data_IF_060491798027
#
_entry.id   IF_060491798027
#
_cell.length_a   1.000
_cell.length_b   1.000
_cell.length_c   1.000
_cell.angle_alpha   90.00
_cell.angle_beta   90.00
_cell.angle_gamma   90.00
#
_symmetry.space_group_name_H-M   'P 1'
#
loop_
_entity.id
_entity.type
_entity.pdbx_description
1 polymer ?
#
# COMPACT_ATOMS: atom_id res chain seq x y z
N UNK A 1 -11.57 -7.17 -9.69
CA UNK A 1 -11.72 -6.19 -9.88
C UNK A 1 -11.05 -5.04 -9.69
N UNK A 2 -10.29 -4.61 -10.85
CA UNK A 2 -8.60 -4.05 -10.37
C UNK A 2 -9.18 -2.39 -11.45
N UNK A 3 -9.07 -1.59 -10.14
CA UNK A 3 -9.41 0.15 -10.70
C UNK A 3 -8.02 0.85 -10.91
N UNK A 4 -7.79 1.88 -11.38
CA UNK A 4 -6.94 2.89 -11.76
C UNK A 4 -7.64 4.24 -11.54
N UNK A 5 -7.37 4.99 -10.26
CA UNK A 5 -7.64 6.69 -10.26
C UNK A 5 -6.21 7.17 -10.50
N UNK A 6 -7.01 9.03 -10.10
CA UNK A 6 -5.62 9.92 -9.51
C UNK A 6 -7.14 10.79 -8.90
N UNK A 7 -6.97 10.56 -7.67
CA UNK A 7 -7.44 10.64 -6.70
C UNK A 7 -6.83 10.91 -5.08
N UNK A 8 -7.08 12.08 -3.85
CA UNK A 8 -6.57 12.08 -3.03
C UNK A 8 -7.08 10.88 -1.48
N UNK A 9 -6.03 10.30 -1.55
CA UNK A 9 -5.97 8.09 -1.29
C UNK A 9 -6.48 8.53 0.49
N UNK A 10 -6.54 10.43 1.03
CA UNK A 10 -7.30 10.32 2.30
C UNK A 10 -8.68 10.27 2.23
N UNK A 11 -9.06 10.87 1.34
CA UNK A 11 -10.58 10.16 0.64
C UNK A 11 -11.61 9.34 0.55
N UNK A 12 -10.64 8.20 0.48
CA UNK A 12 -10.96 6.52 -0.38
C UNK A 12 -11.99 5.96 0.40
N UNK A 13 -12.89 5.75 0.33
CA UNK A 13 -14.14 5.30 1.13
C UNK A 13 -14.52 3.68 1.43
N UNK A 14 -13.62 2.67 1.00
CA UNK A 14 -13.59 1.41 1.23
C UNK A 14 -13.07 0.75 2.64
N UNK A 15 -13.22 -0.19 2.81
CA UNK A 15 -12.69 -0.97 3.77
C UNK A 15 -11.39 -0.47 4.57
N UNK A 16 -10.56 -0.44 3.83
CA UNK A 16 -9.19 0.08 4.31
C UNK A 16 -8.25 0.47 3.15
N UNK A 17 -6.84 1.41 3.45
CA UNK A 17 -5.94 1.23 2.66
C UNK A 17 -4.96 0.34 2.79
N UNK A 18 -3.91 0.10 1.37
CA UNK A 18 -2.36 -0.22 2.08
C UNK A 18 -1.62 0.72 1.75
N UNK A 19 -1.01 0.83 2.49
CA UNK A 19 0.11 2.39 2.28
C UNK A 19 1.81 1.77 2.70
N UNK A 20 3.09 1.73 2.12
CA UNK A 20 4.35 1.94 2.16
C UNK A 20 4.54 2.48 3.53
N UNK A 21 5.17 1.68 4.82
CA UNK A 21 5.71 2.48 5.86
C UNK A 21 7.30 1.80 5.89
N UNK A 22 7.76 2.99 6.67
CA UNK A 22 9.35 2.65 7.76
C UNK A 22 8.78 1.06 8.25
N UNK A 23 10.02 1.14 9.05
CA UNK A 23 10.06 -0.05 9.93
C UNK A 23 9.75 0.08 11.38
N UNK A 24 9.17 1.91 11.91
CA UNK A 24 8.34 2.23 12.88
C UNK A 24 7.37 2.80 12.55
N UNK A 25 6.52 2.26 11.09
CA UNK A 25 5.58 2.74 10.71
C UNK A 25 5.50 4.47 10.40
N UNK A 26 6.60 5.25 9.86
CA UNK A 26 6.49 6.29 9.42
C UNK A 26 6.31 6.12 8.02
N UNK A 27 5.78 7.32 7.51
CA UNK A 27 6.06 8.05 5.89
C UNK A 27 6.93 7.96 5.28
N UNK A 28 7.21 7.45 4.38
CA UNK A 28 7.92 7.23 3.00
C UNK A 28 8.06 8.21 1.90
N UNK A 29 6.65 8.94 1.94
CA UNK A 29 6.70 9.75 1.05
C UNK A 29 5.54 11.22 1.46
N UNK A 30 5.86 12.36 0.85
CA UNK A 30 5.11 13.25 1.15
C UNK A 30 3.30 12.79 1.44
N UNK A 31 2.89 12.37 0.64
CA UNK A 31 1.55 11.82 -0.24
C UNK A 31 1.23 11.29 1.26
N UNK A 32 2.22 10.14 1.65
CA UNK A 32 2.16 9.35 2.86
C UNK A 32 1.75 10.38 4.55
N UNK A 33 2.30 11.38 4.37
CA UNK A 33 2.88 12.28 5.61
C UNK A 33 1.51 13.10 5.51
N UNK A 34 0.87 13.21 4.31
CA UNK A 34 -0.30 13.99 4.36
C UNK A 34 -1.57 13.05 4.65
N UNK A 35 -1.07 11.58 4.69
CA UNK A 35 -2.32 10.63 4.62
C UNK A 35 -2.53 10.63 6.59
N UNK A 36 -0.71 10.58 6.74
CA UNK A 36 -1.07 10.23 8.43
C UNK A 36 -1.66 11.66 9.15
N UNK A 37 -1.17 13.05 8.56
CA UNK A 37 -2.00 14.18 9.04
C UNK A 37 -3.25 14.28 9.11
N UNK A 38 -3.87 13.64 8.23
CA UNK A 38 -5.41 13.28 7.70
C UNK A 38 -6.01 12.48 8.68
N UNK A 39 -5.39 11.16 9.46
CA UNK A 39 -5.93 10.41 9.99
C UNK A 39 -6.01 11.01 11.50
N UNK A 40 -5.23 12.28 12.01
CA UNK A 40 -5.15 12.90 13.18
C UNK A 40 -4.49 12.14 14.33
N UNK A 41 -4.44 12.53 15.53
CA UNK A 41 -3.99 12.06 16.56
C UNK A 41 -4.41 10.79 17.06
N UNK A 42 -5.56 10.51 16.80
CA UNK A 42 -5.94 9.11 16.66
C UNK A 42 -5.66 7.96 16.12
N UNK A 43 -4.95 8.47 14.49
CA UNK A 43 -4.49 7.95 13.69
C UNK A 43 -2.83 7.76 14.15
N UNK A 44 -2.26 8.85 14.86
CA UNK A 44 -0.95 9.03 14.94
C UNK A 44 -0.86 7.71 16.48
N UNK A 45 -1.58 7.62 17.42
CA UNK A 45 -1.73 6.48 18.53
C UNK A 45 -1.53 5.25 18.06
N UNK A 46 -1.87 5.31 16.94
CA UNK A 46 -2.16 3.59 16.18
C UNK A 46 -0.49 3.30 15.89
N UNK A 47 0.13 4.06 15.56
CA UNK A 47 1.43 4.46 14.59
C UNK A 47 2.60 3.84 15.82
N UNK A 48 2.81 3.78 17.01
CA UNK A 48 3.42 3.63 17.75
C UNK A 48 3.61 2.04 17.98
N UNK A 49 5.29 1.69 17.62
CA UNK A 49 5.38 0.76 18.04
C UNK A 49 6.69 0.73 18.76
N UNK A 50 6.61 -0.85 19.52
CA UNK A 50 7.64 -0.60 20.44
C UNK A 50 9.18 -1.57 20.09
N UNK A 51 9.17 -2.03 18.99
CA UNK A 51 10.27 -2.05 18.37
C UNK A 51 10.45 -2.28 17.03
N UNK A 52 11.36 -2.29 15.69
CA UNK A 52 11.22 -2.02 14.79
C UNK A 52 10.57 -3.28 13.99
N UNK A 53 9.42 -3.23 12.91
CA UNK A 53 8.98 -3.92 12.29
C UNK A 53 10.32 -4.48 11.06
N UNK A 54 9.92 -5.56 10.90
CA UNK A 54 11.12 -6.15 9.72
C UNK A 54 10.21 -5.79 8.27
N UNK A 55 11.29 -5.50 7.77
CA UNK A 55 11.26 -5.20 5.73
C UNK A 55 10.74 -6.45 5.78
N UNK A 56 9.43 -6.25 4.59
CA UNK A 56 8.90 -7.68 3.79
C UNK A 56 7.59 -7.72 4.75
N UNK A 57 7.44 -7.47 5.88
CA UNK A 57 5.88 -7.60 6.57
C UNK A 57 4.91 -6.95 6.62
N UNK A 58 3.86 -6.87 6.84
CA UNK A 58 2.61 -6.32 7.27
C UNK A 58 1.96 -6.03 8.16
N UNK A 59 1.42 -5.02 8.73
CA UNK A 59 0.84 -4.66 9.95
C UNK A 59 -0.81 -4.08 10.02
N UNK A 60 -2.01 -4.23 10.91
CA UNK A 60 -2.83 -3.65 10.36
C UNK A 60 -3.29 -2.99 11.54
N UNK A 61 -3.58 -1.46 11.38
CA UNK A 61 -3.93 -0.84 12.92
C UNK A 61 -5.51 -0.46 12.47
N UNK A 62 -6.27 0.59 13.28
CA UNK A 62 -7.28 1.58 13.26
C UNK A 62 -6.73 2.22 11.87
N UNK A 63 -7.38 3.26 11.20
CA UNK A 63 -7.41 4.46 10.53
C UNK A 63 -7.46 5.84 11.29
N UNK A 64 -8.03 5.44 12.51
CA UNK A 64 -7.78 7.00 13.30
C UNK A 64 -9.50 8.07 12.42
N UNK A 65 -8.56 8.92 12.03
CA UNK A 65 -10.14 10.40 11.36
C UNK A 65 -10.07 9.58 9.91
N UNK A 66 -9.59 8.91 9.45
CA UNK A 66 -9.71 8.58 8.11
C UNK A 66 -11.10 8.02 7.73
N UNK A 67 -11.75 7.75 6.66
CA UNK A 67 -12.65 7.63 6.24
C UNK A 67 -12.82 6.42 6.06
N UNK A 68 -11.94 5.13 5.89
CA UNK A 68 -11.46 4.00 6.01
C UNK A 68 -11.46 3.23 7.66
N UNK A 69 -11.87 2.07 7.84
CA UNK A 69 -11.89 1.60 9.16
C UNK A 69 -10.35 1.49 9.35
N UNK A 70 -9.71 0.28 8.49
CA UNK A 70 -8.40 -0.38 8.78
C UNK A 70 -7.48 0.28 7.66
N UNK A 71 -5.85 0.73 8.36
CA UNK A 71 -4.58 0.70 7.73
C UNK A 71 -3.99 -0.60 7.58
N UNK A 72 -3.44 -0.87 6.68
CA UNK A 72 -2.49 -2.14 6.24
C UNK A 72 -1.03 -1.09 5.74
N UNK A 73 -0.27 -2.08 6.82
CA UNK A 73 1.02 -0.85 6.64
C UNK A 73 2.08 -1.94 5.92
N UNK A 74 2.09 -1.80 4.63
CA UNK A 74 3.56 -2.46 3.85
C UNK A 74 4.93 -2.12 4.24
N UNK A 75 5.95 -3.09 5.06
CA UNK A 75 7.02 -2.30 5.62
C UNK A 75 7.76 -2.56 5.00
N UNK A 76 8.58 -1.34 3.59
CA UNK A 76 8.91 -1.26 2.97
C UNK A 76 10.60 -0.85 3.09
N UNK A 77 11.17 -0.40 4.34
CA UNK A 77 12.24 0.28 4.53
C UNK A 77 12.72 0.42 6.16
N UNK A 78 13.66 0.59 6.45
CA UNK A 78 14.16 0.46 7.83
C UNK A 78 15.67 1.29 7.62
N UNK A 79 15.70 1.74 8.53
CA UNK A 79 17.79 2.50 8.87
C UNK A 79 18.59 1.49 8.49
N UNK A 80 18.55 0.27 8.24
CA UNK A 80 19.36 -0.42 8.00
C UNK A 80 19.02 -1.30 6.62
N UNK A 81 17.51 -1.08 5.88
CA UNK A 81 17.36 -1.61 4.85
C UNK A 81 16.88 -1.13 3.86
N UNK A 82 17.49 -0.23 3.11
CA UNK A 82 17.10 0.39 1.52
C UNK A 82 15.43 -0.16 0.98
N UNK A 83 14.69 0.54 0.28
CA UNK A 83 14.05 -0.01 -0.66
C UNK A 83 14.61 -0.79 -1.62
N UNK A 84 13.85 -2.15 -1.90
CA UNK A 84 14.35 -2.76 -3.03
C UNK A 84 13.18 -3.41 -3.63
N UNK A 85 13.00 -3.77 -4.82
CA UNK A 85 12.08 -4.80 -5.46
C UNK A 85 11.65 -5.50 -4.78
N UNK A 86 12.62 -6.67 -3.75
CA UNK A 86 12.32 -8.01 -3.51
C UNK A 86 11.63 -7.20 -2.00
N UNK A 87 12.19 -6.57 -1.70
CA UNK A 87 11.57 -5.93 -0.09
C UNK A 87 9.95 -5.47 -0.29
N UNK A 88 9.73 -4.62 -1.34
CA UNK A 88 8.38 -4.30 -1.49
C UNK A 88 7.11 -5.28 -2.30
N UNK A 89 7.86 -6.58 -2.76
CA UNK A 89 7.27 -7.61 -2.96
C UNK A 89 6.68 -8.74 -1.86
N UNK A 90 7.69 -8.81 -1.26
CA UNK A 90 7.33 -9.15 0.13
C UNK A 90 6.47 -8.50 1.03
N UNK A 91 6.41 -7.12 1.41
CA UNK A 91 5.79 -6.43 1.98
C UNK A 91 4.43 -6.56 1.31
N UNK A 92 4.10 -6.37 -0.04
CA UNK A 92 3.09 -6.44 -0.85
C UNK A 92 2.17 -7.73 -0.31
N UNK A 93 3.21 -8.98 -0.91
CA UNK A 93 2.42 -9.91 -0.34
C UNK A 93 2.23 -9.82 1.05
N UNK A 94 2.12 -9.93 2.04
CA UNK A 94 2.22 -9.95 3.59
C UNK A 94 1.01 -9.12 3.65
N UNK A 95 1.09 -7.73 3.05
CA UNK A 95 -0.18 -6.88 3.22
C UNK A 95 -1.52 -7.66 2.57
N UNK A 96 -1.66 -8.29 1.28
CA UNK A 96 -2.62 -9.07 0.69
C UNK A 96 -2.74 -10.59 1.60
N UNK A 97 -1.78 -10.70 2.17
CA UNK A 97 -2.29 -11.78 2.90
C UNK A 97 -3.18 -10.95 4.51
N UNK A 98 -2.75 -10.08 4.13
CA UNK A 98 -3.58 -9.23 5.90
C UNK A 98 -5.03 -9.39 5.35
N UNK A 99 -5.30 -8.73 4.13
CA UNK A 99 -6.63 -8.09 3.43
C UNK A 99 -7.55 -9.70 3.27
N UNK A 100 -6.71 -10.74 3.14
CA UNK A 100 -7.64 -12.61 3.00
C UNK A 100 -7.46 -12.19 4.97
N UNK A 101 -6.61 -11.95 5.59
CA UNK A 101 -7.13 -12.68 7.18
C UNK A 101 -8.04 -11.89 7.71
N UNK A 102 -8.46 -10.49 7.29
CA UNK A 102 -9.04 -9.59 7.76
C UNK A 102 -10.90 -9.72 6.73
N UNK A 103 -10.68 -10.56 5.74
CA UNK A 103 -11.53 -10.41 4.94
C UNK A 103 -12.25 -8.33 4.55
N UNK A 104 -11.46 -8.41 3.47
CA UNK A 104 -11.48 -6.72 3.41
C UNK A 104 -11.35 -6.76 1.98
N UNK A 105 -12.76 -6.86 1.57
CA UNK A 105 -13.12 -6.54 0.47
C UNK A 105 -13.19 -5.10 -0.52
N UNK A 106 -13.10 -4.05 0.13
CA UNK A 106 -12.48 -2.94 -1.15
C UNK A 106 -11.42 -2.23 -0.25
N UNK A 107 -10.43 -2.51 -1.07
CA UNK A 107 -9.05 -1.64 -0.54
C UNK A 107 -8.56 -0.49 -1.55
N UNK A 108 -7.41 0.14 -1.05
CA UNK A 108 -6.93 1.25 -1.95
C UNK A 108 -5.35 1.36 -1.52
N UNK A 109 -4.70 0.81 -2.92
CA UNK A 109 -3.11 1.58 -2.37
C UNK A 109 -2.37 1.89 -3.52
N UNK A 110 -1.84 2.76 -3.21
CA UNK A 110 -0.76 3.67 -3.64
C UNK A 110 0.33 2.55 -4.28
N UNK A 111 0.86 3.82 -5.04
CA UNK A 111 2.23 2.77 -5.58
C UNK A 111 3.29 2.63 -4.31
N UNK A 112 3.75 1.41 -4.14
CA UNK A 112 4.61 0.84 -3.18
C UNK A 112 6.39 1.53 -3.86
N UNK A 113 7.24 1.50 -2.68
CA UNK A 113 8.59 1.58 -2.71
C UNK A 113 8.62 3.15 -3.53
N UNK A 114 8.48 4.06 -4.17
CA UNK A 114 8.43 4.71 -4.79
C UNK A 114 9.17 6.12 -3.46
N UNK A 115 9.84 7.01 -4.06
CA UNK A 115 10.59 8.41 -2.95
C UNK A 115 12.10 8.58 -3.92
N UNK A 116 12.08 9.38 -3.29
CA UNK A 116 13.44 9.87 -4.09
C UNK A 116 14.87 8.78 -3.71
N UNK A 117 15.32 8.45 -4.80
CA UNK A 117 16.23 7.13 -4.59
C UNK A 117 15.85 5.63 -4.68
N UNK A 118 14.38 5.39 -4.53
CA UNK A 118 14.02 4.56 -4.67
C UNK A 118 13.50 3.81 -5.99
N UNK A 119 12.30 2.88 -6.11
CA UNK A 119 11.89 2.34 -7.22
C UNK A 119 11.43 3.68 -8.08
N UNK A 120 11.38 3.65 -9.52
CA UNK A 120 10.81 4.07 -10.50
C UNK A 120 8.93 3.63 -10.19
N UNK A 121 8.34 4.34 -10.81
CA UNK A 121 6.80 3.87 -10.62
C UNK A 121 6.64 3.04 -11.85
N UNK A 122 7.29 2.69 -13.00
CA UNK A 122 7.38 1.49 -13.90
C UNK A 122 7.21 0.18 -12.90
N UNK A 123 8.61 0.21 -12.58
CA UNK A 123 9.09 -1.04 -11.39
C UNK A 123 8.25 -1.27 -10.17
N UNK A 124 7.63 -0.06 -9.70
CA UNK A 124 6.63 -0.48 -8.80
C UNK A 124 5.43 -1.13 -9.27
N UNK A 125 4.95 -0.36 -10.45
CA UNK A 125 3.63 -1.08 -10.74
C UNK A 125 3.57 -2.40 -11.64
N UNK A 126 4.57 -2.41 -11.90
CA UNK A 126 4.80 -4.00 -12.52
C UNK A 126 4.53 -5.04 -11.60
N UNK A 127 5.59 -4.85 -10.10
CA UNK A 127 5.56 -5.94 -8.89
C UNK A 127 4.18 -5.98 -8.71
N UNK A 128 3.69 -5.06 -8.44
CA UNK A 128 2.39 -4.99 -7.55
C UNK A 128 1.42 -5.66 -8.51
N UNK A 129 1.30 -5.57 -9.32
CA UNK A 129 0.33 -6.09 -10.43
C UNK A 129 0.61 -7.84 -10.76
N UNK A 130 1.88 -8.08 -10.85
CA UNK A 130 2.46 -9.58 -10.69
C UNK A 130 1.57 -9.68 -9.32
N UNK A 131 2.18 -9.30 -8.10
CA UNK A 131 1.79 -10.00 -6.98
C UNK A 131 0.27 -9.86 -6.61
N UNK A 132 -0.42 -8.91 -7.24
CA UNK A 132 -1.74 -9.18 -7.09
C UNK A 132 -2.12 -10.52 -8.02
N UNK A 133 -1.84 -10.40 -9.25
CA UNK A 133 -2.57 -11.34 -9.70
C UNK A 133 -2.22 -12.82 -9.13
N UNK A 134 -1.00 -12.76 -9.37
CA UNK A 134 -0.81 -14.53 -8.14
C UNK A 134 -1.45 -14.40 -6.97
N UNK A 135 -1.91 -13.41 -6.11
CA UNK A 135 -2.70 -13.74 -5.01
C UNK A 135 -4.34 -13.53 -4.98
N UNK A 136 -5.00 -13.27 -6.38
CA UNK A 136 -5.78 -13.79 -6.68
C UNK A 136 -6.28 -14.80 -7.27
N UNK A 137 -5.34 -15.99 -7.36
CA UNK A 137 -5.51 -17.17 -7.71
C UNK A 137 -6.17 -18.17 -6.91
N UNK A 138 -5.70 -17.79 -5.52
CA UNK A 138 -5.95 -18.67 -4.38
C UNK A 138 -6.59 -17.58 -3.14
N UNK A 139 -7.44 -16.93 -3.12
CA UNK A 139 -7.55 -15.68 -2.43
C UNK A 139 -8.52 -14.86 -3.14
N UNK A 140 -10.03 -15.20 -2.33
CA UNK A 140 -11.29 -14.37 -2.72
C UNK A 140 -11.00 -12.68 -2.31
N UNK A 141 -10.37 -12.06 -1.13
CA UNK A 141 -10.16 -11.00 -0.57
C UNK A 141 -8.67 -10.43 -1.25
N UNK A 142 -8.62 -9.10 -1.47
CA UNK A 142 -9.70 -8.29 -1.78
C UNK A 142 -10.86 -8.42 -2.95
N UNK A 143 -11.95 -7.87 -3.03
CA UNK A 143 -11.95 -8.54 -3.68
C UNK A 143 -12.68 -7.31 -4.63
N UNK A 144 -12.04 -5.94 -4.67
CA UNK A 144 -12.35 -4.85 -5.35
C UNK A 144 -10.71 -3.98 -5.01
N UNK A 145 -9.70 -3.94 -5.74
CA UNK A 145 -8.78 -3.17 -5.60
C UNK A 145 -8.86 -1.75 -6.13
N UNK A 146 -8.43 -0.38 -6.00
CA UNK A 146 -8.30 0.90 -6.44
C UNK A 146 -6.57 0.92 -6.42
N UNK A 147 -5.79 0.81 -7.52
CA UNK A 147 -4.36 1.74 -7.57
C UNK A 147 -4.84 3.07 -7.34
N UNK A 148 -4.36 4.18 -6.43
CA UNK A 148 -4.54 5.14 -6.57
C UNK A 148 -3.25 6.20 -7.13
N UNK A 149 -3.21 6.51 -7.68
CA UNK A 149 -1.80 7.66 -8.66
C UNK A 149 -2.11 9.23 -7.84
N UNK A 150 -0.53 9.60 -7.72
CA UNK A 150 -1.10 11.36 -7.68
C UNK A 150 -0.82 12.06 -9.02
N UNK A 151 -0.92 11.02 -9.88
CA UNK A 151 -0.60 11.98 -11.47
C UNK A 151 -1.09 10.91 -12.28
N UNK A 152 -1.53 11.99 -13.20
CA UNK A 152 -1.59 11.16 -14.55
C UNK A 152 -0.87 10.17 -15.40
N UNK A 153 0.58 10.68 -15.17
CA UNK A 153 1.44 9.40 -15.74
C UNK A 153 2.12 8.09 -14.61
N UNK A 154 1.17 8.27 -13.59
CA UNK A 154 1.68 7.55 -12.29
C UNK A 154 0.27 6.02 -12.87
N UNK A 155 -0.98 7.13 -13.12
CA UNK A 155 -2.22 6.38 -13.62
C UNK A 155 -1.85 5.72 -14.90
N UNK A 156 -1.12 6.08 -15.57
CA UNK A 156 -1.11 5.15 -16.70
C UNK A 156 0.34 4.08 -16.72
N UNK A 157 1.35 4.54 -15.84
CA UNK A 157 1.72 3.28 -15.69
C UNK A 157 1.46 1.75 -14.84
N UNK A 158 0.45 2.48 -13.74
CA UNK A 158 -0.56 0.87 -13.67
C UNK A 158 -1.35 0.76 -14.47
N UNK A 159 -1.98 1.40 -15.17
CA UNK A 159 -2.87 0.95 -16.04
C UNK A 159 -2.41 -0.27 -16.62
N UNK A 160 -1.11 0.37 -17.36
CA UNK A 160 -0.48 -0.91 -18.44
C UNK A 160 -0.20 -1.71 -17.99
N UNK A 161 0.55 -1.81 -16.34
CA UNK A 161 1.01 -3.22 -15.58
C UNK A 161 -0.11 -3.81 -15.61
N UNK A 162 -1.39 -3.39 -15.19
CA UNK A 162 -2.35 -4.07 -14.99
C UNK A 162 -2.72 -4.85 -16.04
N UNK A 163 -2.88 -4.24 -17.18
CA UNK A 163 -3.39 -4.71 -18.26
C UNK A 163 -2.61 -5.61 -18.85
N UNK A 164 -1.23 -5.44 -18.32
CA UNK A 164 -0.27 -6.96 -18.73
C UNK A 164 -0.01 -7.84 -18.02
N UNK A 165 -0.40 -8.06 -16.85
CA UNK A 165 -0.74 -8.70 -15.79
C UNK A 165 -1.95 -9.77 -16.18
N UNK A 166 -3.17 -9.51 -16.55
CA UNK A 166 -4.43 -9.84 -17.33
C UNK A 166 -3.67 -10.93 -18.52
N UNK A 167 -2.67 -10.85 -18.99
CA UNK A 167 -2.30 -11.55 -20.35
C UNK A 167 -2.00 -12.84 -19.97
#
# INVERSE_FOLDING_TARGET
>A
VIDVRVEDLAFYAGHAIIRPATATLGATTPLLRRLELAGGAALLDQLKVADPLPVGSAVVTGAGDLVVELLVHAIVTSPTERVTRDGVRRAFRSALQRTREWQLADVAIPPLGLGAGNLEIEESAELMADELRTHQRTSAFPRRVTFVAETPDEASALEHAVARSAA
#
